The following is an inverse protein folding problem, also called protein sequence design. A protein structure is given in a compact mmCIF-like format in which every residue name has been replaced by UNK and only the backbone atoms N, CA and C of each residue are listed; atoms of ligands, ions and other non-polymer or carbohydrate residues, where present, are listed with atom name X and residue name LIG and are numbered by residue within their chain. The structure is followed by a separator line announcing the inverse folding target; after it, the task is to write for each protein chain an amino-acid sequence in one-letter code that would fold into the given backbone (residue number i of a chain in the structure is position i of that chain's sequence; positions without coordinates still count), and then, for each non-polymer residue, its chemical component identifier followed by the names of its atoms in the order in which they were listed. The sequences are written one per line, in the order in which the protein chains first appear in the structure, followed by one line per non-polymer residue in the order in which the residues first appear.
data_IF_787879437698
#
_entry.id   IF_787879437698
#
_cell.length_a   1.000
_cell.length_b   1.000
_cell.length_c   1.000
_cell.angle_alpha   90.00
_cell.angle_beta   90.00
_cell.angle_gamma   90.00
#
_symmetry.space_group_name_H-M   'P 1'
#
loop_
_entity.id
_entity.type
_entity.pdbx_description
1 polymer ?
#
# COMPACT_ATOMS: atom_id res chain seq x y z
N UNK A 1 17.59 0.72 16.09
CA UNK A 1 17.73 -0.36 16.72
C UNK A 1 18.95 -0.77 16.64
N UNK A 2 19.49 -1.45 15.48
CA UNK A 2 20.80 -2.25 15.55
C UNK A 2 21.90 -1.43 16.06
N UNK A 3 21.86 0.37 15.88
CA UNK A 3 23.38 0.89 16.23
C UNK A 3 23.00 0.65 17.68
N UNK A 4 22.09 0.99 17.99
CA UNK A 4 22.11 0.89 19.74
C UNK A 4 22.39 -0.41 20.27
N UNK A 5 22.30 -1.70 19.55
CA UNK A 5 22.36 -3.13 20.28
C UNK A 5 24.29 -3.01 20.31
N UNK A 6 24.56 -2.34 19.04
CA UNK A 6 25.99 -2.39 18.75
C UNK A 6 26.65 -1.83 20.30
N UNK A 7 25.89 -0.59 20.21
CA UNK A 7 26.99 0.79 21.28
C UNK A 7 26.47 -0.30 22.66
N UNK A 8 25.34 -0.65 23.03
CA UNK A 8 25.17 -2.13 24.66
C UNK A 8 26.19 -3.24 24.77
N UNK A 9 26.60 -3.82 23.23
CA UNK A 9 27.67 -4.90 22.80
C UNK A 9 28.83 -4.68 23.80
N UNK A 10 28.71 -2.71 22.84
CA UNK A 10 30.50 -2.19 23.22
C UNK A 10 30.47 -2.21 24.80
N UNK A 11 29.63 -1.97 25.38
CA UNK A 11 29.63 -1.78 27.07
C UNK A 11 29.39 -0.50 27.55
N UNK A 12 28.91 0.24 26.06
CA UNK A 12 28.66 1.56 26.53
C UNK A 12 27.57 2.71 27.23
N UNK A 13 28.29 3.33 28.42
CA UNK A 13 27.41 3.61 29.52
C UNK A 13 25.91 4.68 29.62
N UNK A 14 26.17 5.35 28.24
CA UNK A 14 25.49 5.81 27.88
C UNK A 14 23.76 5.63 27.09
N UNK A 15 24.48 4.52 26.10
CA UNK A 15 23.68 3.58 25.87
C UNK A 15 23.31 2.70 26.89
N UNK A 16 23.14 2.13 27.49
CA UNK A 16 22.60 1.37 28.74
C UNK A 16 21.89 2.04 29.79
N UNK A 17 21.84 3.24 30.32
CA UNK A 17 21.27 4.43 30.66
C UNK A 17 20.01 4.70 30.36
N UNK A 18 20.44 5.14 28.78
CA UNK A 18 18.53 5.28 27.87
C UNK A 18 18.42 4.09 27.66
N UNK A 19 18.65 2.89 27.82
CA UNK A 19 17.52 1.70 27.88
C UNK A 19 17.19 1.80 29.12
N UNK A 20 17.52 1.89 30.19
CA UNK A 20 17.20 2.19 31.56
C UNK A 20 15.93 2.82 31.57
N UNK A 21 16.44 4.06 30.98
CA UNK A 21 14.92 5.02 31.31
C UNK A 21 13.90 5.00 30.58
N UNK A 22 14.21 3.59 29.55
CA UNK A 22 12.93 3.31 29.00
C UNK A 22 12.16 1.99 28.93
N UNK A 23 12.89 1.47 29.51
CA UNK A 23 12.50 -0.11 30.44
C UNK A 23 12.48 -0.12 31.34
N UNK A 24 11.62 -1.05 32.30
CA UNK A 24 11.00 -0.88 33.75
C UNK A 24 12.04 -1.92 34.26
N UNK A 25 12.37 -2.97 33.34
CA UNK A 25 13.72 -3.78 33.83
C UNK A 25 14.61 -4.73 32.54
N UNK A 26 15.56 -3.84 32.80
CA UNK A 26 16.66 -4.02 31.88
C UNK A 26 17.15 -5.21 32.31
N UNK A 27 16.93 -6.30 30.61
CA UNK A 27 17.86 -7.73 30.63
C UNK A 27 19.60 -7.17 30.79
N UNK A 28 20.07 -8.50 31.43
CA UNK A 28 21.22 -8.71 31.84
C UNK A 28 22.26 -8.86 30.18
N UNK A 29 21.70 -8.91 29.20
CA UNK A 29 22.44 -9.51 28.00
C UNK A 29 20.77 -8.91 27.25
N UNK A 30 20.94 -6.96 26.91
CA UNK A 30 19.88 -6.59 26.08
C UNK A 30 20.25 -7.25 24.34
N UNK A 31 18.75 -7.51 23.67
CA UNK A 31 19.27 -8.24 22.31
C UNK A 31 18.22 -6.98 21.89
N UNK A 32 17.95 -7.24 20.59
CA UNK A 32 17.35 -6.51 19.29
C UNK A 32 16.08 -6.19 19.77
N UNK A 33 15.24 -7.21 20.40
CA UNK A 33 13.81 -7.04 20.82
C UNK A 33 13.82 -6.36 21.84
N UNK A 34 14.46 -6.47 23.01
CA UNK A 34 15.00 -4.93 23.73
C UNK A 34 14.73 -3.80 23.29
N UNK A 35 15.92 -3.77 22.39
CA UNK A 35 16.24 -1.76 22.31
C UNK A 35 14.94 -2.13 21.00
N UNK A 36 14.29 -2.62 20.47
CA UNK A 36 13.25 -2.22 19.61
C UNK A 36 11.57 -1.52 20.72
N UNK A 37 11.81 -2.66 21.65
CA UNK A 37 10.75 -2.31 22.56
C UNK A 37 11.13 -0.79 22.68
N UNK A 38 12.37 -0.70 23.28
CA UNK A 38 12.51 0.73 24.47
C UNK A 38 12.58 1.75 23.40
N UNK A 39 13.41 1.49 21.72
CA UNK A 39 12.62 2.51 21.07
C UNK A 39 11.22 3.02 20.78
N UNK A 40 10.19 1.75 21.07
CA UNK A 40 8.79 2.26 20.52
C UNK A 40 8.41 2.87 21.70
N UNK A 41 9.07 2.93 23.35
CA UNK A 41 8.14 2.96 24.40
C UNK A 41 8.86 4.95 24.53
N UNK A 42 10.22 5.13 24.03
CA UNK A 42 10.79 6.45 24.00
C UNK A 42 9.57 7.32 23.48
N UNK A 43 9.08 6.57 21.91
CA UNK A 43 7.77 7.00 21.51
C UNK A 43 6.42 7.31 21.54
N UNK A 44 6.19 7.15 22.89
CA UNK A 44 4.85 6.81 23.33
C UNK A 44 4.12 5.59 23.12
N UNK A 45 4.90 4.81 22.26
CA UNK A 45 3.84 3.31 21.49
C UNK A 45 4.66 2.21 22.32
N UNK A 46 3.47 1.54 22.47
CA UNK A 46 3.53 0.25 22.93
C UNK A 46 4.34 -1.00 22.51
N UNK A 47 4.74 -1.01 21.65
CA UNK A 47 5.43 -2.42 21.17
C UNK A 47 6.22 -1.67 19.64
N UNK A 48 6.93 -2.76 18.88
CA UNK A 48 7.40 -1.66 17.40
C UNK A 48 7.07 -2.01 16.55
N UNK A 49 5.60 -2.88 16.24
CA UNK A 49 5.08 -3.51 15.37
C UNK A 49 4.13 -1.71 15.31
N UNK A 50 3.82 -1.16 16.34
CA UNK A 50 3.06 0.11 16.39
C UNK A 50 4.40 1.62 15.94
N UNK A 51 5.60 1.12 16.20
CA UNK A 51 6.39 2.46 16.06
C UNK A 51 6.92 2.08 14.36
N UNK A 52 6.81 1.22 13.78
CA UNK A 52 7.16 1.11 12.36
C UNK A 52 5.35 1.18 11.76
N UNK A 53 4.49 1.20 12.18
CA UNK A 53 3.62 1.37 11.76
C UNK A 53 3.20 3.15 11.63
N UNK A 54 3.51 3.70 12.72
CA UNK A 54 3.28 5.15 13.30
C UNK A 54 4.72 6.34 12.37
N UNK A 55 5.39 5.47 11.72
CA UNK A 55 6.64 5.43 10.87
C UNK A 55 6.01 5.44 9.45
N UNK A 56 5.15 4.04 8.89
CA UNK A 56 4.85 4.27 7.80
C UNK A 56 4.05 5.48 7.75
N UNK A 57 3.28 6.02 8.03
CA UNK A 57 2.18 6.81 8.31
C UNK A 57 2.43 7.82 7.82
N UNK A 58 3.32 7.94 9.10
CA UNK A 58 4.33 9.78 8.51
C UNK A 58 4.85 9.55 7.06
N UNK A 59 5.61 8.96 6.70
CA UNK A 59 6.58 8.58 5.52
C UNK A 59 4.97 8.61 4.68
N UNK A 60 3.95 7.87 4.78
CA UNK A 60 2.98 8.23 3.57
C UNK A 60 2.37 9.82 3.90
N UNK A 61 2.06 10.36 4.51
CA UNK A 61 1.42 11.76 4.65
C UNK A 61 2.54 12.42 3.93
N UNK A 62 3.90 12.37 3.82
CA UNK A 62 4.61 13.30 2.70
C UNK A 62 4.68 12.87 1.99
N UNK A 63 4.23 11.69 1.18
CA UNK A 63 3.80 11.38 -0.28
C UNK A 63 3.09 12.54 -0.77
N UNK A 64 3.09 12.71 -1.98
CA UNK A 64 1.99 13.56 -3.23
C UNK A 64 0.96 12.40 -3.37
N UNK A 65 -0.08 13.06 -3.78
CA UNK A 65 -1.24 11.58 -3.84
C UNK A 65 -1.02 11.10 -5.29
N UNK A 66 -0.45 11.74 -6.11
CA UNK A 66 0.54 10.46 -7.45
C UNK A 66 1.48 9.54 -6.74
N UNK A 67 1.96 9.59 -5.90
CA UNK A 67 2.67 8.89 -4.92
C UNK A 67 2.15 7.65 -4.51
N UNK A 68 0.43 8.51 -3.98
CA UNK A 68 -0.24 7.54 -3.15
C UNK A 68 -0.59 6.71 -4.32
N UNK A 69 -0.74 7.18 -5.06
CA UNK A 69 -2.00 6.11 -6.35
C UNK A 69 -0.90 5.10 -6.40
N UNK A 70 0.51 5.04 -7.16
CA UNK A 70 1.05 4.24 -7.31
C UNK A 70 1.80 3.51 -6.31
N UNK A 71 1.65 3.84 -4.94
CA UNK A 71 1.89 2.72 -3.76
C UNK A 71 0.47 1.85 -3.82
N UNK A 72 -0.50 2.95 -4.05
CA UNK A 72 -1.89 1.76 -3.80
C UNK A 72 -1.81 0.86 -4.90
N UNK A 73 -1.76 1.08 -6.34
CA UNK A 73 -2.15 0.07 -6.61
C UNK A 73 -1.05 -0.62 -7.23
N UNK A 74 0.20 -0.83 -7.29
CA UNK A 74 1.71 -1.36 -6.77
C UNK A 74 1.11 -2.51 -5.85
N UNK A 75 1.02 -2.06 -4.50
CA UNK A 75 0.01 -2.94 -3.59
C UNK A 75 -0.94 -4.19 -3.75
N UNK A 76 -1.73 -3.53 -4.21
CA UNK A 76 -2.76 -4.23 -4.75
C UNK A 76 -2.68 -5.37 -5.87
N UNK A 77 -1.29 -5.33 -6.75
CA UNK A 77 -1.17 -6.29 -8.03
C UNK A 77 0.15 -7.09 -6.91
N UNK A 78 0.89 -6.53 -6.14
CA UNK A 78 1.80 -7.21 -5.57
C UNK A 78 1.22 -8.30 -4.13
N UNK A 79 -0.07 -8.00 -4.38
CA UNK A 79 -0.88 -8.60 -3.14
C UNK A 79 -0.22 -7.90 -1.42
N UNK A 80 0.29 -7.21 -1.11
CA UNK A 80 0.01 -6.14 -0.18
C UNK A 80 -1.02 -5.89 0.45
N UNK A 81 -1.95 -6.46 1.11
CA UNK A 81 -3.33 -5.77 1.07
C UNK A 81 -3.41 -4.93 2.70
N UNK A 82 -2.24 -4.57 3.26
CA UNK A 82 -2.18 -4.05 4.94
C UNK A 82 -1.16 -2.74 3.75
N UNK A 83 -0.60 -2.47 2.71
CA UNK A 83 -0.66 -1.03 2.83
C UNK A 83 -1.08 -0.60 1.70
N UNK A 84 -1.72 -1.60 1.09
CA UNK A 84 -3.15 -0.58 0.45
C UNK A 84 -4.15 -0.12 1.04
N UNK A 85 -4.86 -1.17 2.23
CA UNK A 85 -5.10 -0.51 3.15
C UNK A 85 -4.75 0.52 3.86
N UNK A 86 -3.84 0.87 4.36
CA UNK A 86 -2.90 1.91 5.08
C UNK A 86 -3.28 2.98 3.98
N UNK A 87 -3.21 3.14 2.71
CA UNK A 87 -3.20 4.51 1.67
C UNK A 87 -5.00 4.50 1.97
N UNK A 88 -5.51 3.65 1.84
CA UNK A 88 -7.09 3.99 1.68
C UNK A 88 -7.25 4.39 3.10
N UNK A 89 -7.16 3.97 4.12
CA UNK A 89 -7.10 4.87 5.43
C UNK A 89 -6.80 6.09 5.62
N UNK A 90 -5.35 6.27 4.57
CA UNK A 90 -5.26 8.03 5.19
C UNK A 90 -5.94 8.69 4.14
N UNK A 91 -6.25 8.61 2.98
CA UNK A 91 -6.23 9.13 1.82
C UNK A 91 -7.69 8.16 1.07
N UNK A 92 -8.46 8.20 1.48
CA UNK A 92 -10.03 8.05 1.47
C UNK A 92 -10.30 7.98 0.02
N UNK A 93 -9.87 9.74 -0.39
CA UNK A 93 -10.20 10.40 -1.65
C UNK A 93 -9.58 9.67 -2.88
N UNK A 94 -8.66 8.87 -2.40
CA UNK A 94 -7.82 8.48 -4.07
C UNK A 94 -8.70 7.15 -4.52
N UNK A 95 -9.65 6.88 -4.09
CA UNK A 95 -10.86 5.92 -4.73
C UNK A 95 -11.22 6.50 -5.94
N UNK A 96 -11.66 7.70 -6.07
CA UNK A 96 -12.09 8.22 -7.07
C UNK A 96 -11.02 9.33 -7.97
N UNK A 97 -9.27 8.91 -7.79
CA UNK A 97 -8.58 10.01 -8.20
C UNK A 97 -8.84 9.93 -9.49
N UNK A 98 -8.56 9.04 -10.28
CA UNK A 98 -8.66 8.37 -11.42
C UNK A 98 -9.39 6.86 -12.01
N UNK A 99 -9.49 6.68 -13.21
CA UNK A 99 -10.45 5.77 -13.42
C UNK A 99 -9.71 4.55 -13.01
N UNK A 100 -8.13 4.07 -12.99
CA UNK A 100 -7.20 2.96 -12.89
C UNK A 100 -7.78 3.09 -11.30
N UNK A 101 -7.62 4.06 -10.32
CA UNK A 101 -7.96 3.41 -8.81
C UNK A 101 -9.58 3.26 -8.45
N UNK A 102 -10.41 3.85 -8.99
CA UNK A 102 -11.61 3.43 -9.15
C UNK A 102 -12.13 2.31 -9.41
N UNK A 103 -11.63 1.56 -10.35
CA UNK A 103 -11.32 0.00 -10.92
C UNK A 103 -10.91 -0.32 -9.63
N UNK A 104 -9.93 -0.48 -9.44
CA UNK A 104 -8.91 -1.19 -8.62
C UNK A 104 -9.33 -1.36 -7.25
N UNK A 105 -10.10 -0.07 -6.53
CA UNK A 105 -10.71 -0.22 -5.27
C UNK A 105 -12.58 -0.58 -5.02
N UNK A 106 -13.21 -0.99 -6.32
CA UNK A 106 -14.21 -1.72 -6.50
C UNK A 106 -15.78 0.03 -6.85
N UNK A 107 -15.18 0.93 -6.78
CA UNK A 107 -15.54 2.47 -6.70
C UNK A 107 -16.52 2.16 -8.05
N UNK A 108 -17.85 2.10 -7.90
CA UNK A 108 -18.67 2.08 -9.26
C UNK A 108 -19.13 3.62 -9.47
N UNK A 109 -19.69 4.09 -8.40
CA UNK A 109 -20.17 4.96 -8.67
C UNK A 109 -19.11 6.25 -9.89
N UNK A 110 -17.77 6.20 -8.97
CA UNK A 110 -16.50 6.89 -9.53
C UNK A 110 -16.11 6.34 -11.36
N UNK A 111 -16.17 5.02 -11.32
CA UNK A 111 -16.30 4.54 -12.45
C UNK A 111 -17.17 4.77 -13.78
N UNK A 112 -18.29 5.10 -12.92
CA UNK A 112 -19.63 5.26 -13.91
C UNK A 112 -19.26 6.18 -14.26
N UNK A 113 -19.16 7.48 -14.17
CA UNK A 113 -19.05 9.32 -13.54
C UNK A 113 -17.56 9.30 -14.59
N UNK A 114 -16.77 8.70 -14.80
CA UNK A 114 -15.37 8.99 -15.35
C UNK A 114 -15.66 8.25 -17.12
N UNK A 115 -16.45 7.40 -16.98
CA UNK A 115 -16.48 6.50 -18.50
C UNK A 115 -17.89 7.52 -19.40
N UNK A 116 -18.66 8.12 -18.13
CA UNK A 116 -19.87 9.23 -18.92
C UNK A 116 -19.04 10.48 -19.27
N UNK A 117 -18.29 10.84 -18.76
CA UNK A 117 -17.23 11.56 -19.19
C UNK A 117 -16.29 11.44 -20.56
N UNK A 118 -15.76 10.33 -20.27
CA UNK A 118 -14.26 9.91 -21.03
C UNK A 118 -15.15 8.17 -21.54
N UNK A 119 -15.85 8.13 -22.51
CA UNK A 119 -15.81 6.22 -22.62
C UNK A 119 -14.94 5.42 -23.12
N UNK A 120 -14.07 6.46 -24.00
CA UNK A 120 -13.01 5.99 -24.58
C UNK A 120 -11.89 5.36 -23.72
N UNK A 121 -11.38 5.84 -22.38
CA UNK A 121 -11.25 5.82 -21.29
C UNK A 121 -11.16 3.92 -21.22
N UNK A 122 -11.88 3.33 -20.90
CA UNK A 122 -12.18 1.81 -20.72
C UNK A 122 -10.74 1.35 -21.50
N UNK A 123 -10.28 1.51 -22.65
CA UNK A 123 -9.52 1.16 -23.48
C UNK A 123 -7.85 1.68 -23.01
N UNK A 124 -7.58 2.99 -22.28
CA UNK A 124 -6.11 3.47 -22.61
C UNK A 124 -5.90 3.02 -21.45
N UNK A 125 -4.37 2.87 -21.93
CA UNK A 125 -3.48 2.11 -21.24
C UNK A 125 -3.06 3.46 -20.08
N UNK A 126 -3.12 3.20 -18.77
CA UNK A 126 -2.61 4.34 -18.44
C UNK A 126 -2.19 3.68 -16.53
N UNK A 127 -2.03 4.84 -15.52
CA UNK A 127 -1.69 4.56 -14.22
C UNK A 127 0.24 4.01 -14.13
N UNK A 128 0.69 3.46 -13.16
CA UNK A 128 1.79 3.31 -12.45
C UNK A 128 2.33 2.02 -13.13
N UNK A 129 1.18 1.37 -13.93
CA UNK A 129 1.79 -0.12 -14.43
C UNK A 129 1.02 -0.14 -16.22
N UNK A 130 1.06 1.16 -16.70
CA UNK A 130 0.48 1.33 -17.78
C UNK A 130 -0.37 0.34 -18.35
N UNK A 131 -1.50 -0.33 -17.75
CA UNK A 131 -2.76 -1.00 -17.72
C UNK A 131 -3.82 -0.18 -18.28
N UNK A 132 -4.65 -1.17 -19.37
CA UNK A 132 -6.09 -1.07 -19.25
C UNK A 132 -6.84 -0.84 -18.16
N UNK A 133 -7.80 -0.07 -17.86
CA UNK A 133 -8.48 -0.55 -16.44
C UNK A 133 -9.12 -1.96 -16.11
N UNK A 134 -9.77 -2.66 -17.31
CA UNK A 134 -10.32 -4.06 -16.55
C UNK A 134 -8.80 -4.75 -16.31
N UNK A 135 -7.86 -4.60 -16.77
CA UNK A 135 -6.87 -5.16 -16.20
C UNK A 135 -6.34 -5.02 -14.33
N UNK A 136 -6.61 -3.84 -13.81
CA UNK A 136 -6.40 -3.11 -12.53
C UNK A 136 -7.79 -3.84 -12.05
N UNK A 137 -8.75 -3.89 -12.75
CA UNK A 137 -9.79 -4.93 -11.85
C UNK A 137 -9.48 -6.58 -11.62
N UNK A 138 -9.09 -7.08 -12.94
CA UNK A 138 -8.80 -8.24 -12.13
C UNK A 138 -7.80 -8.85 -11.86
N UNK A 139 -6.58 -7.81 -11.72
CA UNK A 139 -5.33 -8.57 -10.71
C UNK A 139 -5.58 -7.41 -9.29
N UNK A 140 -6.60 -6.23 -8.99
CA UNK A 140 -6.24 -6.26 -7.76
C UNK A 140 -6.65 -7.21 -6.48
N UNK A 141 -5.97 -7.15 -5.62
CA UNK A 141 -6.14 -7.83 -4.60
C UNK A 141 -6.16 -6.94 -3.41
N UNK A 142 -7.77 -6.66 -3.28
CA UNK A 142 -8.20 -5.75 -2.29
C UNK A 142 -9.22 -6.06 -1.52
N UNK A 143 -9.47 -6.27 -0.08
CA UNK A 143 -10.61 -6.62 0.28
C UNK A 143 -11.64 -5.77 0.17
N UNK A 144 -12.87 -6.53 -0.40
CA UNK A 144 -14.10 -5.69 -0.41
C UNK A 144 -14.15 -5.07 -2.14
N UNK A 145 -13.26 -5.03 -2.91
CA UNK A 145 -13.09 -4.97 -4.14
C UNK A 145 -14.28 -5.32 -5.10
N UNK A 146 -14.62 -7.41 -4.86
CA UNK A 146 -14.93 -8.23 -5.06
C UNK A 146 -16.64 -7.81 -5.65
N UNK A 147 -17.25 -6.72 -5.01
CA UNK A 147 -18.82 -6.65 -5.03
C UNK A 147 -19.33 -6.30 -6.15
N UNK A 148 -18.48 -5.44 -6.76
CA UNK A 148 -18.85 -4.12 -7.45
C UNK A 148 -18.09 -4.55 -8.55
N UNK A 149 -17.25 -5.73 -8.77
CA UNK A 149 -16.42 -6.16 -9.62
C UNK A 149 -16.68 -6.50 -10.72
N UNK A 150 -18.22 -7.13 -10.89
CA UNK A 150 -18.73 -7.92 -12.06
C UNK A 150 -19.44 -6.78 -13.17
N UNK A 151 -20.15 -5.54 -11.96
CA UNK A 151 -20.55 -4.30 -12.58
C UNK A 151 -19.78 -3.52 -13.60
N UNK A 152 -18.11 -3.34 -12.60
CA UNK A 152 -17.45 -2.73 -13.67
C UNK A 152 -16.84 -3.35 -14.53
N UNK A 153 -16.52 -4.58 -14.40
CA UNK A 153 -16.17 -5.29 -15.60
C UNK A 153 -16.94 -5.37 -16.72
N UNK A 154 -18.50 -5.24 -16.21
CA UNK A 154 -19.39 -4.75 -17.50
C UNK A 154 -19.80 -3.28 -18.54
N UNK A 155 -19.47 -2.62 -17.13
CA UNK A 155 -19.17 -1.30 -17.81
C UNK A 155 -18.38 -0.98 -18.62
N UNK A 156 -16.71 -1.36 -18.12
CA UNK A 156 -16.17 -1.23 -18.72
C UNK A 156 -16.16 -2.14 -20.30
N UNK A 157 -16.20 -2.81 -20.18
CA UNK A 157 -16.80 -3.94 -21.53
C UNK A 157 -17.77 -3.25 -22.31
N UNK A 158 -18.95 -2.31 -22.17
CA UNK A 158 -19.91 -1.72 -22.98
C UNK A 158 -19.22 -0.71 -23.24
N UNK A 159 -17.64 -0.36 -23.15
CA UNK A 159 -17.57 1.01 -23.53
C UNK A 159 -15.72 -0.07 -24.17
N UNK A 160 -16.26 -0.97 -24.28
CA UNK A 160 -15.16 -1.72 -25.20
C UNK A 160 -13.97 -1.88 -25.03
N UNK A 161 -14.20 -1.72 -23.45
CA UNK A 161 -12.84 -2.95 -23.26
C UNK A 161 -12.79 -4.76 -23.61
N UNK A 162 -11.44 -5.09 -24.42
CA UNK A 162 -11.56 -6.39 -24.69
C UNK A 162 -10.97 -7.09 -23.27
N UNK A 163 -11.88 -8.05 -22.68
CA UNK A 163 -11.54 -9.27 -22.16
C UNK A 163 -10.26 -10.10 -22.57
N UNK A 164 -10.41 -10.06 -23.38
CA UNK A 164 -9.41 -11.28 -24.48
C UNK A 164 -7.95 -10.36 -24.79
N UNK A 165 -7.75 -9.01 -24.17
CA UNK A 165 -6.77 -8.65 -24.47
C UNK A 165 -5.55 -8.81 -23.74
N UNK A 166 -4.34 -9.33 -24.69
CA UNK A 166 -2.78 -9.85 -24.21
C UNK A 166 -2.00 -9.07 -23.92
N UNK A 167 -1.34 -8.77 -23.03
CA UNK A 167 -0.16 -8.32 -22.39
C UNK A 167 0.76 -9.25 -22.51
N UNK A 168 2.59 -8.40 -22.68
CA UNK A 168 3.45 -9.27 -22.14
C UNK A 168 4.09 -8.48 -21.14
N UNK A 169 4.78 -8.84 -20.16
CA UNK A 169 4.95 -8.29 -19.08
C UNK A 169 6.59 -8.16 -19.16
N UNK A 170 7.13 -8.28 -20.40
CA UNK A 170 8.87 -8.25 -20.15
C UNK A 170 9.37 -9.79 -20.72
N UNK A 171 8.46 -10.73 -20.09
CA UNK A 171 8.33 -12.20 -20.20
C UNK A 171 8.09 -12.96 -21.20
N UNK A 172 8.39 -13.78 -21.84
CA UNK A 172 8.10 -14.16 -23.47
C UNK A 172 6.50 -14.93 -23.38
N UNK A 173 5.97 -14.79 -21.87
CA UNK A 173 4.51 -15.67 -22.13
C UNK A 173 3.62 -14.37 -22.02
N UNK A 174 2.52 -14.20 -22.97
CA UNK A 174 1.28 -13.36 -23.11
C UNK A 174 0.25 -14.39 -21.95
N UNK A 175 0.07 -13.13 -21.40
CA UNK A 175 -1.17 -13.15 -20.32
C UNK A 175 -2.45 -12.93 -20.95
N UNK A 176 -3.67 -13.52 -20.53
CA UNK A 176 -5.22 -12.84 -20.97
C UNK A 176 -6.06 -12.38 -19.99
N UNK A 177 -6.67 -11.56 -20.00
CA UNK A 177 -7.42 -10.94 -18.94
C UNK A 177 -8.76 -12.07 -18.67
#
# INVERSE_FOLDING_TARGET
AKRWLKALRAGDAKARERLATALPVVPAAPGLRDVQLALAREHGLPAWPALRQALADLALERRSLAERVEILLRSAWQGDPAAAARVLAKSPEIRAADLYTAVATGDLEAVERRLAADPGAARRKGGPLDWEPLRYLAYARLPGGGVAALEIARRLRDQGADPNARFTDGWENPFTV
#
